data_IF_137903065709
#
_entry.id   IF_137903065709
#
_cell.length_a   1.000
_cell.length_b   1.000
_cell.length_c   1.000
_cell.angle_alpha   90.00
_cell.angle_beta   90.00
_cell.angle_gamma   90.00
#
_symmetry.space_group_name_H-M   'P 1'
#
loop_
_entity.id
_entity.type
_entity.pdbx_description
1 polymer ?
#
# COMPACT_ATOMS: atom_id res chain seq x y z
N UNK A 1 -4.68 -10.24 28.37
CA UNK A 1 -5.27 -10.95 26.98
C UNK A 1 -5.85 -9.78 25.69
N UNK A 2 -6.39 -8.33 26.09
CA UNK A 2 -6.31 -7.16 25.37
C UNK A 2 -5.53 -6.44 24.58
N UNK A 3 -4.61 -6.53 24.78
CA UNK A 3 -3.47 -5.84 23.87
C UNK A 3 -2.80 -6.17 22.66
N UNK A 4 -3.11 -7.74 22.83
CA UNK A 4 -2.86 -8.51 21.57
C UNK A 4 -4.58 -8.07 20.33
N UNK A 5 -5.52 -8.27 20.62
CA UNK A 5 -6.57 -8.31 20.01
C UNK A 5 -6.69 -6.66 19.43
N UNK A 6 -6.53 -5.55 20.30
CA UNK A 6 -5.87 -4.14 19.89
C UNK A 6 -5.28 -3.88 18.86
N UNK A 7 -4.08 -4.48 18.74
CA UNK A 7 -3.14 -4.52 17.71
C UNK A 7 -3.61 -5.39 16.61
N UNK A 8 -4.18 -6.58 16.77
CA UNK A 8 -4.84 -7.22 15.34
C UNK A 8 -6.12 -6.29 14.67
N UNK A 9 -7.02 -5.59 15.48
CA UNK A 9 -7.77 -4.56 14.83
C UNK A 9 -6.73 -3.01 14.15
N UNK A 10 -6.16 -2.86 15.25
CA UNK A 10 -4.94 -1.20 14.32
C UNK A 10 -4.25 -2.05 13.14
N UNK A 11 -3.79 -3.03 13.09
CA UNK A 11 -3.55 -3.86 11.75
C UNK A 11 -4.86 -4.05 10.47
N UNK A 12 -5.83 -4.21 11.08
CA UNK A 12 -6.80 -4.17 10.36
C UNK A 12 -6.93 -2.26 9.27
N UNK A 13 -7.20 -1.78 10.28
CA UNK A 13 -7.65 -0.78 9.94
C UNK A 13 -6.26 -0.08 9.12
N UNK A 14 -4.89 -0.11 9.70
CA UNK A 14 -3.83 0.27 8.55
C UNK A 14 -4.22 -0.51 7.36
N UNK A 15 -4.41 -1.79 7.11
CA UNK A 15 -4.51 -2.39 6.15
C UNK A 15 -5.90 -2.14 5.05
N UNK A 16 -6.84 -1.47 5.83
CA UNK A 16 -7.77 -0.93 5.32
C UNK A 16 -7.61 0.29 4.45
N UNK A 17 -7.25 0.99 5.08
CA UNK A 17 -6.79 2.76 4.90
C UNK A 17 -5.29 2.30 3.41
N UNK A 18 -4.51 1.30 3.54
CA UNK A 18 -3.61 1.25 2.16
C UNK A 18 -4.31 0.94 1.41
N UNK A 19 -5.37 0.26 1.43
CA UNK A 19 -6.16 -0.50 0.35
C UNK A 19 -7.16 0.62 -0.31
N UNK A 20 -7.96 1.71 0.78
CA UNK A 20 -8.39 2.74 0.19
C UNK A 20 -7.26 3.36 -0.67
N UNK A 21 -6.31 4.11 -0.17
CA UNK A 21 -5.45 4.91 -0.65
C UNK A 21 -4.86 4.85 -2.20
N UNK A 22 -4.48 3.06 -2.11
CA UNK A 22 -3.94 2.40 -3.76
C UNK A 22 -5.87 2.48 -4.67
N UNK A 23 -6.83 2.58 -4.30
CA UNK A 23 -7.94 2.72 -5.06
C UNK A 23 -8.06 4.06 -5.74
N UNK A 24 -7.91 5.38 -4.96
CA UNK A 24 -8.39 6.73 -5.16
C UNK A 24 -7.11 6.77 -6.49
N UNK A 25 -6.66 6.64 -7.26
CA UNK A 25 -6.19 6.79 -8.63
C UNK A 25 -5.24 8.23 -8.41
N UNK A 26 -5.17 9.28 -7.34
CA UNK A 26 -4.68 10.28 -7.26
C UNK A 26 -3.98 9.69 -5.74
N UNK A 27 -3.43 8.49 -5.89
CA UNK A 27 -2.38 7.94 -4.17
C UNK A 27 -1.36 9.22 -4.05
N UNK A 28 -1.97 9.75 -2.53
CA UNK A 28 -1.24 10.60 -1.91
C UNK A 28 0.13 9.47 -1.09
N UNK A 29 1.47 9.73 -2.10
CA UNK A 29 2.04 8.85 -1.78
C UNK A 29 3.32 8.79 -0.02
N UNK A 30 3.01 10.18 0.15
CA UNK A 30 3.47 9.95 1.25
C UNK A 30 2.74 9.43 2.63
N UNK A 31 1.48 9.76 2.91
CA UNK A 31 0.51 8.86 3.62
C UNK A 31 0.40 7.73 3.14
N UNK A 32 0.53 6.83 2.04
CA UNK A 32 0.98 5.97 1.41
C UNK A 32 2.19 4.96 2.55
N UNK A 33 3.29 5.84 2.16
CA UNK A 33 4.12 5.57 2.95
C UNK A 33 4.38 5.25 4.82
N UNK A 34 3.56 6.75 5.08
CA UNK A 34 3.43 6.51 6.18
C UNK A 34 2.42 5.32 6.87
N UNK A 35 1.28 5.06 6.06
CA UNK A 35 0.84 3.85 6.26
C UNK A 35 1.81 2.59 6.39
N UNK A 36 2.53 2.33 4.94
CA UNK A 36 3.17 0.93 5.01
C UNK A 36 4.15 1.23 6.71
N UNK A 37 5.03 1.97 6.56
CA UNK A 37 5.62 2.41 7.90
C UNK A 37 4.62 1.79 9.72
N UNK A 38 3.93 2.49 9.23
CA UNK A 38 3.12 2.54 10.66
C UNK A 38 2.98 0.55 11.00
N UNK A 39 2.37 -0.04 9.67
CA UNK A 39 2.40 -1.18 9.91
C UNK A 39 2.90 -2.45 9.56
N UNK A 40 4.43 -1.83 9.56
CA UNK A 40 5.48 -3.18 9.38
C UNK A 40 6.11 -2.48 10.84
N UNK A 41 5.58 -0.99 11.97
CA UNK A 41 6.33 -1.28 13.04
C UNK A 41 5.38 -1.67 14.33
N UNK A 42 4.34 -1.78 13.56
CA UNK A 42 2.95 -2.90 14.30
C UNK A 42 3.49 -4.25 14.43
N UNK A 43 3.33 -4.74 13.11
CA UNK A 43 3.74 -5.79 12.86
C UNK A 43 5.15 -6.54 13.65
N UNK A 44 6.27 -5.59 14.03
CA UNK A 44 7.47 -5.91 14.64
C UNK A 44 7.31 -5.81 16.08
N UNK A 45 6.04 -5.22 16.15
CA UNK A 45 6.07 -5.16 18.13
C UNK A 45 4.99 -6.40 18.08
N UNK A 46 4.00 -6.94 17.46
CA UNK A 46 3.48 -8.33 17.41
C UNK A 46 4.73 -9.25 17.58
N UNK A 47 5.83 -9.15 16.47
CA UNK A 47 6.48 -10.42 16.59
C UNK A 47 7.68 -10.21 17.84
N UNK A 48 7.74 -9.37 18.61
CA UNK A 48 8.44 -9.40 19.58
C UNK A 48 7.40 -9.37 20.92
N UNK A 49 6.18 -9.68 20.87
CA UNK A 49 5.28 -9.79 21.85
C UNK A 49 5.27 -11.41 22.44
N UNK A 50 5.78 -11.73 23.49
CA UNK A 50 5.84 -12.92 23.90
C UNK A 50 4.17 -13.76 24.31
N UNK A 51 3.13 -12.86 23.78
CA UNK A 51 1.60 -13.36 23.54
C UNK A 51 1.52 -13.89 21.98
N UNK A 52 1.18 -14.98 21.96
CA UNK A 52 0.49 -15.13 20.19
C UNK A 52 -0.67 -14.98 19.90
N UNK A 53 -0.65 -14.75 18.51
CA UNK A 53 -1.95 -13.90 18.14
C UNK A 53 -3.27 -14.95 17.82
N UNK A 54 -4.17 -15.03 18.10
CA UNK A 54 -5.53 -15.91 17.56
C UNK A 54 -4.75 -16.35 16.41
N UNK A 55 -5.57 -17.39 16.17
CA UNK A 55 -5.39 -18.00 14.52
C UNK A 55 -5.97 -17.87 14.06
N UNK A 56 -7.37 -17.29 14.03
CA UNK A 56 -8.29 -16.46 13.42
C UNK A 56 -7.97 -15.52 12.70
N UNK A 57 -8.14 -14.43 13.76
CA UNK A 57 -7.73 -13.25 13.32
C UNK A 57 -5.94 -12.92 12.39
N UNK A 58 -5.44 -13.87 12.72
CA UNK A 58 -4.23 -13.98 11.95
C UNK A 58 -4.29 -14.50 10.93
N UNK A 59 -5.08 -15.63 10.13
CA UNK A 59 -5.11 -16.00 8.95
C UNK A 59 -6.36 -14.82 8.45
N UNK A 60 -6.52 -14.49 8.85
CA UNK A 60 -7.72 -13.17 8.24
C UNK A 60 -6.65 -11.98 8.23
N UNK A 61 -5.73 -11.30 8.50
CA UNK A 61 -4.55 -10.86 9.08
C UNK A 61 -3.32 -10.97 7.70
N UNK A 62 -3.15 -12.18 7.37
CA UNK A 62 -2.77 -12.92 6.15
C UNK A 62 -3.27 -12.57 4.97
N UNK A 63 -4.39 -13.23 5.18
CA UNK A 63 -5.26 -13.10 3.57
C UNK A 63 -5.23 -11.83 3.13
N UNK A 64 -5.60 -10.76 3.98
CA UNK A 64 -5.41 -8.94 3.75
C UNK A 64 -4.21 -8.82 3.22
N UNK A 65 -3.19 -9.38 3.55
CA UNK A 65 -1.66 -9.24 2.86
C UNK A 65 -1.69 -9.72 2.16
N UNK A 66 -1.78 -10.74 1.61
CA UNK A 66 -2.32 -11.10 0.00
C UNK A 66 -2.90 -10.49 -1.06
N UNK A 67 -4.03 -9.80 -1.00
CA UNK A 67 -4.57 -8.77 -1.42
C UNK A 67 -4.00 -7.63 -1.70
N UNK A 68 -3.06 -7.34 -0.30
CA UNK A 68 -2.87 -5.89 -0.61
C UNK A 68 -1.14 -6.05 -1.23
N UNK A 69 -0.70 -7.17 -1.51
CA UNK A 69 0.49 -7.36 -2.82
C UNK A 69 -0.10 -7.27 -3.62
N UNK A 70 -1.31 -7.94 -4.06
CA UNK A 70 -1.80 -7.60 -5.33
C UNK A 70 -1.83 -6.11 -5.54
N UNK A 71 -2.55 -5.55 -5.07
CA UNK A 71 -2.86 -4.12 -5.43
C UNK A 71 -2.00 -2.84 -5.27
N UNK A 72 -0.91 -3.46 -4.41
CA UNK A 72 0.81 -2.57 -4.46
C UNK A 72 1.19 -2.66 -5.84
N UNK A 73 1.44 -4.48 -6.17
CA UNK A 73 1.77 -4.76 -7.68
C UNK A 73 1.23 -3.74 -9.12
N UNK A 74 -0.08 -3.97 -8.68
CA UNK A 74 -1.40 -3.34 -9.73
C UNK A 74 -1.07 -1.49 -9.60
N UNK A 75 -1.16 -1.04 -8.98
CA UNK A 75 -0.52 0.36 -8.62
C UNK A 75 0.85 0.78 -8.92
N UNK A 76 2.17 -0.09 -8.71
CA UNK A 76 3.22 -0.03 -9.25
C UNK A 76 3.11 -0.46 -10.91
N UNK A 77 2.40 -1.20 -11.91
CA UNK A 77 2.11 -1.04 -13.37
C UNK A 77 1.68 -0.44 -13.63
N UNK A 78 0.60 0.48 -13.23
CA UNK A 78 -0.43 1.01 -13.48
C UNK A 78 0.71 2.93 -13.64
N UNK A 79 1.01 2.77 -13.32
CA UNK A 79 1.87 4.37 -12.27
C UNK A 79 3.30 3.77 -13.94
N UNK A 80 3.47 3.05 -13.25
CA UNK A 80 4.61 2.80 -15.08
C UNK A 80 4.10 3.26 -16.36
N UNK A 81 2.86 2.57 -16.16
CA UNK A 81 2.01 3.01 -17.93
C UNK A 81 1.79 4.24 -18.17
N UNK A 82 1.44 5.15 -16.93
CA UNK A 82 1.16 6.39 -16.84
C UNK A 82 2.78 7.42 -17.64
N UNK A 83 3.36 6.74 -16.81
CA UNK A 83 5.12 7.40 -16.80
C UNK A 83 5.19 7.42 -18.22
N UNK A 84 5.10 6.10 -18.59
CA UNK A 84 6.04 6.15 -20.30
C UNK A 84 4.51 6.86 -21.39
N UNK A 85 3.48 6.42 -21.18
CA UNK A 85 2.37 8.00 -21.65
C UNK A 85 2.86 9.46 -21.50
N UNK A 86 3.11 9.61 -20.54
CA UNK A 86 4.08 11.27 -20.00
C UNK A 86 5.01 11.26 -21.05
N UNK A 87 5.54 10.37 -20.75
CA UNK A 87 7.42 10.68 -21.92
C UNK A 87 6.76 10.54 -23.42
N UNK A 88 5.83 9.56 -23.70
CA UNK A 88 5.75 10.21 -25.01
C UNK A 88 5.04 11.23 -25.65
N UNK A 89 4.40 12.19 -24.92
CA UNK A 89 3.38 13.05 -24.77
C UNK A 89 4.51 14.62 -25.16
N UNK A 90 5.57 14.28 -24.20
CA UNK A 90 6.79 14.98 -24.15
C UNK A 90 7.51 15.13 -25.38
N UNK A 91 7.74 13.78 -25.85
CA UNK A 91 8.38 13.64 -26.82
C UNK A 91 7.55 14.53 -27.97
N UNK A 92 6.24 14.12 -28.45
CA UNK A 92 4.90 14.87 -29.54
C UNK A 92 5.30 16.37 -29.50
N UNK A 93 5.39 17.27 -28.17
CA UNK A 93 5.31 18.61 -28.19
C UNK A 93 7.08 18.76 -28.25
N UNK A 94 7.76 18.59 -28.12
CA UNK A 94 9.14 18.74 -28.61
C UNK A 94 9.40 18.72 -30.18
N UNK A 95 8.90 17.38 -30.57
CA UNK A 95 8.88 17.50 -32.54
C UNK A 95 8.09 18.75 -33.01
N UNK A 96 6.81 19.23 -32.29
CA UNK A 96 6.35 20.01 -32.62
C UNK A 96 7.20 21.43 -32.65
N UNK A 97 7.54 21.67 -31.88
CA UNK A 97 8.29 23.00 -31.52
C UNK A 97 9.99 22.85 -32.27
N UNK A 98 10.06 21.80 -33.05
CA UNK A 98 11.24 22.13 -34.29
C UNK A 98 10.38 22.99 -35.33
N UNK A 99 9.36 22.92 -35.74
CA UNK A 99 8.52 23.16 -36.82
C UNK A 99 7.72 24.76 -36.71
N UNK A 100 8.61 25.52 -35.40
CA UNK A 100 8.06 26.76 -34.74
C UNK A 100 9.59 27.61 -35.50
#
# INVERSE_FOLDING_TARGET
MAIMSEWLTALEDIDALIAQYLTDGDVDSEKLAQQLHDRQALLDQIAASPQRPNNQQWSEALARTETLIDALEGHKADAAKRLLQQRKGKQSVQLYKKFQ
#
